data_IF_033047146006
#
_entry.id   IF_033047146006
#
_cell.length_a   1.000
_cell.length_b   1.000
_cell.length_c   1.000
_cell.angle_alpha   90.00
_cell.angle_beta   90.00
_cell.angle_gamma   90.00
#
_symmetry.space_group_name_H-M   'P 1'
#
loop_
_entity.id
_entity.type
_entity.pdbx_description
1 polymer ?
#
# COMPACT_ATOMS: atom_id res chain seq x y z
N UNK A 1 -7.88 5.65 -9.73
CA UNK A 1 -8.19 4.52 -8.79
C UNK A 1 -9.46 4.19 -9.11
N UNK A 2 -10.16 2.86 -8.56
CA UNK A 2 -11.50 2.13 -8.57
C UNK A 2 -12.78 3.23 -8.55
N UNK A 3 -12.49 4.39 -8.08
CA UNK A 3 -13.82 5.10 -8.09
C UNK A 3 -14.00 6.24 -8.97
N UNK A 4 -13.04 6.27 -10.34
CA UNK A 4 -13.35 6.47 -11.75
C UNK A 4 -14.78 6.29 -11.99
N UNK A 5 -14.73 4.38 -11.39
CA UNK A 5 -16.23 3.75 -11.96
C UNK A 5 -17.23 3.53 -11.47
N UNK A 6 -17.23 3.85 -9.78
CA UNK A 6 -17.85 3.35 -9.11
C UNK A 6 -18.54 3.92 -7.84
N UNK A 7 -20.09 3.93 -8.01
CA UNK A 7 -20.75 5.11 -6.82
C UNK A 7 -21.87 4.17 -6.16
N UNK A 8 -20.96 3.37 -5.37
CA UNK A 8 -21.12 2.41 -4.41
C UNK A 8 -21.41 2.84 -2.90
N UNK A 9 -22.18 1.73 -1.86
CA UNK A 9 -22.05 2.48 -0.50
C UNK A 9 -21.04 1.67 0.29
N UNK A 10 -20.60 2.75 0.77
CA UNK A 10 -19.54 2.53 1.54
C UNK A 10 -19.63 1.74 3.02
N UNK A 11 -18.81 0.89 3.28
CA UNK A 11 -19.37 -0.08 4.63
C UNK A 11 -18.16 -0.19 5.44
N UNK A 12 -17.92 0.33 6.46
CA UNK A 12 -16.68 -0.37 7.90
C UNK A 12 -16.41 -1.15 8.17
N UNK A 13 -15.45 -1.63 8.15
CA UNK A 13 -15.53 -3.26 9.15
C UNK A 13 -15.15 -2.90 10.33
N UNK A 14 -15.62 -2.86 11.93
CA UNK A 14 -15.21 -3.01 13.06
C UNK A 14 -13.94 -2.16 13.31
N UNK A 15 -14.69 -1.13 14.70
CA UNK A 15 -13.84 -0.62 15.32
C UNK A 15 -12.71 0.66 15.32
N UNK A 16 -13.14 1.75 14.10
CA UNK A 16 -13.13 2.78 13.76
C UNK A 16 -11.96 3.22 13.53
N UNK A 17 -10.83 3.07 12.85
CA UNK A 17 -9.71 3.63 12.12
C UNK A 17 -10.59 4.53 10.79
N UNK A 18 -11.02 5.48 10.98
CA UNK A 18 -11.76 6.30 10.42
C UNK A 18 -10.33 7.32 10.01
N UNK A 19 -10.61 8.46 8.57
CA UNK A 19 -10.15 9.05 7.65
C UNK A 19 -9.36 9.93 9.13
N UNK A 20 -10.24 10.26 10.05
CA UNK A 20 -10.09 11.16 11.24
C UNK A 20 -9.00 10.78 11.91
N UNK A 21 -9.11 9.39 12.31
CA UNK A 21 -8.15 8.94 13.16
C UNK A 21 -6.64 8.21 12.56
N UNK A 22 -6.55 8.18 11.13
CA UNK A 22 -5.16 7.94 10.56
C UNK A 22 -4.49 9.53 10.25
N UNK A 23 -5.53 10.44 9.98
CA UNK A 23 -5.02 12.25 10.15
C UNK A 23 -4.87 12.70 11.87
N UNK A 24 -5.30 12.03 12.74
CA UNK A 24 -4.54 12.24 13.88
C UNK A 24 -3.13 11.47 14.38
N UNK A 25 -3.23 9.65 13.49
CA UNK A 25 -1.88 9.15 13.74
C UNK A 25 -0.84 9.75 13.29
N UNK A 26 -1.14 10.22 11.77
CA UNK A 26 -0.13 11.26 11.33
C UNK A 26 0.36 12.09 11.59
N UNK A 27 -0.45 12.93 12.25
CA UNK A 27 0.16 14.48 13.18
C UNK A 27 0.71 14.23 14.72
N UNK A 28 0.13 12.69 15.12
CA UNK A 28 0.81 12.43 16.50
C UNK A 28 2.60 12.24 15.54
N UNK A 29 2.64 11.12 14.97
CA UNK A 29 4.17 10.70 14.55
C UNK A 29 4.84 11.57 13.92
N UNK A 30 4.33 12.89 13.04
CA UNK A 30 5.16 13.40 12.70
C UNK A 30 5.34 14.77 13.65
N UNK A 31 4.37 15.06 14.50
CA UNK A 31 4.60 15.94 16.12
C UNK A 31 5.91 15.51 16.96
N UNK A 32 5.90 14.19 16.97
CA UNK A 32 6.65 13.47 17.54
C UNK A 32 8.39 13.52 16.98
N UNK A 33 8.69 13.50 15.91
CA UNK A 33 9.71 13.45 15.15
C UNK A 33 9.98 14.78 15.19
N UNK A 34 9.39 15.67 15.14
CA UNK A 34 9.70 17.39 15.56
C UNK A 34 9.90 17.42 16.58
N UNK A 35 9.63 16.88 17.54
CA UNK A 35 10.04 16.98 19.35
C UNK A 35 11.17 16.37 19.63
N UNK A 36 11.31 15.43 19.22
CA UNK A 36 12.74 14.18 19.45
C UNK A 36 13.70 14.67 18.76
N UNK A 37 13.57 15.47 17.49
CA UNK A 37 14.86 15.27 16.42
C UNK A 37 14.50 14.65 15.19
N UNK A 38 15.24 14.82 14.15
CA UNK A 38 15.12 14.03 13.02
C UNK A 38 15.36 12.29 13.28
N UNK A 39 14.34 11.74 12.53
CA UNK A 39 14.28 10.19 12.93
C UNK A 39 15.02 9.46 11.09
N UNK A 40 16.07 9.09 11.43
CA UNK A 40 16.74 8.43 10.08
C UNK A 40 16.23 7.38 9.87
N UNK A 41 15.55 6.45 10.83
CA UNK A 41 14.75 5.55 9.94
C UNK A 41 13.75 5.30 11.14
N UNK A 42 12.63 4.52 10.50
CA UNK A 42 11.70 4.14 11.14
C UNK A 42 11.01 2.62 10.84
N UNK A 43 11.36 1.97 12.15
CA UNK A 43 10.69 0.57 12.26
C UNK A 43 9.27 0.37 13.01
N UNK A 44 8.58 -0.72 12.10
CA UNK A 44 6.90 -1.01 12.54
C UNK A 44 7.24 -2.38 12.32
N UNK A 45 5.80 -2.78 13.07
CA UNK A 45 5.22 -3.93 13.11
C UNK A 45 3.85 -3.89 12.80
N UNK A 46 3.31 -5.15 12.09
CA UNK A 46 1.82 -5.22 11.54
C UNK A 46 1.22 -4.27 11.82
N UNK A 47 0.03 -3.47 11.96
CA UNK A 47 -0.56 -2.41 11.88
C UNK A 47 -0.18 -0.82 12.50
N UNK A 48 1.50 -1.38 13.00
CA UNK A 48 2.11 -0.24 13.99
C UNK A 48 2.73 0.29 13.00
N UNK A 49 2.84 -0.25 11.18
CA UNK A 49 4.01 0.59 10.19
C UNK A 49 2.75 0.68 9.32
N UNK A 50 2.21 0.73 9.35
CA UNK A 50 1.13 1.33 7.97
C UNK A 50 0.97 2.71 8.13
N UNK A 51 0.95 3.54 9.14
CA UNK A 51 0.70 4.80 9.53
C UNK A 51 2.57 5.92 8.63
N UNK A 52 3.20 4.92 8.76
CA UNK A 52 4.47 5.29 8.20
C UNK A 52 4.40 5.24 6.69
N UNK A 53 4.79 4.10 6.27
CA UNK A 53 4.12 4.00 4.62
C UNK A 53 3.33 5.21 4.35
N UNK A 54 1.78 5.09 5.35
CA UNK A 54 1.17 6.55 4.86
C UNK A 54 1.32 7.76 4.74
N UNK A 55 2.41 8.15 5.50
CA UNK A 55 3.14 9.53 5.64
C UNK A 55 3.98 9.40 4.64
N UNK A 56 4.43 8.72 4.23
CA UNK A 56 5.97 8.23 2.79
C UNK A 56 4.67 8.58 1.49
N UNK A 57 3.63 7.87 1.32
CA UNK A 57 3.09 7.96 0.21
C UNK A 57 2.22 9.49 -0.15
N UNK A 58 1.54 10.23 1.37
CA UNK A 58 1.22 11.06 1.11
C UNK A 58 2.31 12.58 1.44
N UNK A 59 3.37 12.03 1.72
CA UNK A 59 4.55 13.37 1.51
C UNK A 59 5.18 12.94 -0.31
N UNK A 60 5.10 11.98 -0.92
CA UNK A 60 5.42 11.93 -2.23
C UNK A 60 4.41 12.65 -3.35
N UNK A 61 2.71 12.97 -2.67
CA UNK A 61 1.83 13.56 -3.42
C UNK A 61 1.99 14.81 -3.50
N UNK A 62 2.66 15.29 -2.03
CA UNK A 62 2.40 16.77 -1.29
C UNK A 62 3.93 17.49 -1.75
N UNK A 63 4.80 16.48 -2.08
CA UNK A 63 6.47 17.09 -2.37
C UNK A 63 6.61 18.16 -1.50
N UNK A 64 6.45 17.67 -0.40
CA UNK A 64 7.40 18.69 0.58
C UNK A 64 8.97 18.33 0.77
N UNK A 65 9.47 19.78 1.32
CA UNK A 65 11.09 19.59 0.66
C UNK A 65 12.13 18.47 1.56
N UNK A 66 11.49 18.26 2.59
CA UNK A 66 12.29 17.33 3.72
C UNK A 66 10.86 16.41 3.99
N UNK A 67 11.30 14.73 3.80
CA UNK A 67 11.27 13.50 4.23
C UNK A 67 11.05 13.65 5.77
N UNK A 68 10.24 12.76 6.12
CA UNK A 68 10.42 12.65 7.70
C UNK A 68 11.08 11.34 8.37
N UNK A 69 10.82 10.63 7.08
CA UNK A 69 12.35 9.33 7.32
C UNK A 69 13.43 9.34 6.01
N UNK A 70 14.56 9.04 6.48
CA UNK A 70 15.35 8.27 5.26
C UNK A 70 15.14 7.34 5.23
N UNK A 71 15.31 6.50 5.87
CA UNK A 71 14.67 4.94 5.70
C UNK A 71 13.02 4.06 6.66
N UNK A 72 12.99 3.41 5.98
CA UNK A 72 11.99 2.48 6.70
C UNK A 72 12.15 1.10 6.87
N UNK A 73 11.80 0.64 8.24
CA UNK A 73 11.72 -1.49 7.89
C UNK A 73 10.63 -1.63 7.95
N UNK A 74 9.55 -2.24 7.44
CA UNK A 74 8.31 -2.70 7.77
C UNK A 74 8.42 -4.32 8.03
N UNK A 75 7.85 -4.72 9.27
CA UNK A 75 7.77 -6.57 9.56
C UNK A 75 6.02 -6.62 10.06
N UNK A 76 6.10 -7.30 8.99
CA UNK A 76 4.45 -8.03 8.78
C UNK A 76 3.93 -7.22 8.95
N UNK A 77 3.80 -6.13 7.81
CA UNK A 77 2.83 -4.47 7.68
C UNK A 77 1.74 -4.95 6.88
N UNK A 78 0.45 -4.39 7.42
CA UNK A 78 -0.83 -3.71 6.77
C UNK A 78 -0.26 -2.94 5.62
N UNK A 79 -1.94 -2.99 4.53
CA UNK A 79 -1.49 -2.15 3.84
C UNK A 79 -1.78 -0.94 4.80
N UNK A 80 -0.96 1.01 3.84
CA UNK A 80 -1.07 1.28 4.52
C UNK A 80 -2.87 2.28 4.12
N UNK A 81 -3.78 2.73 5.04
CA UNK A 81 -5.04 3.45 4.85
C UNK A 81 -4.48 4.83 4.91
N UNK A 82 -5.14 5.10 3.47
CA UNK A 82 -5.36 7.00 3.06
C UNK A 82 -5.68 8.03 4.35
N UNK A 83 -5.24 9.43 3.97
CA UNK A 83 -5.67 10.05 5.17
C UNK A 83 -6.98 11.30 4.33
N UNK A 84 -6.53 10.96 2.87
CA UNK A 84 -7.91 11.68 2.25
C UNK A 84 -8.73 11.11 1.84
N UNK A 85 -9.52 11.77 1.52
CA UNK A 85 -11.12 11.27 1.01
C UNK A 85 -11.12 10.65 -0.48
N UNK A 86 -10.06 10.76 -1.09
CA UNK A 86 -9.91 11.01 -2.72
C UNK A 86 -10.32 9.56 -3.25
N UNK A 87 -11.01 9.69 -4.14
CA UNK A 87 -11.79 8.34 -4.56
C UNK A 87 -10.48 7.91 -5.63
N UNK A 88 -9.33 7.88 -5.69
CA UNK A 88 -8.39 7.57 -6.04
C UNK A 88 -7.85 6.36 -5.04
N UNK A 89 -7.83 6.66 -3.95
CA UNK A 89 -7.87 5.63 -2.66
C UNK A 89 -8.66 4.64 -2.64
N UNK A 90 -9.35 4.65 -3.18
CA UNK A 90 -10.44 3.35 -2.44
C UNK A 90 -10.53 2.34 -3.35
N UNK A 91 -9.61 1.29 -2.68
CA UNK A 91 -9.83 -0.29 -3.08
C UNK A 91 -11.11 -1.15 -3.12
N UNK A 92 -11.54 -1.98 -3.42
CA UNK A 92 -12.56 -2.68 -3.37
C UNK A 92 -11.98 -3.83 -2.40
N UNK A 93 -12.79 -4.66 -2.02
CA UNK A 93 -12.85 -5.39 -0.51
C UNK A 93 -11.63 -6.90 -1.26
N UNK A 94 -11.99 -7.14 -2.46
CA UNK A 94 -10.93 -7.84 -3.05
C UNK A 94 -9.39 -7.86 -3.29
N UNK A 95 -8.80 -6.58 -2.90
CA UNK A 95 -7.51 -6.08 -2.38
C UNK A 95 -7.46 -5.90 -0.98
N UNK A 96 -8.24 -5.78 -0.91
CA UNK A 96 -7.70 -6.20 1.20
C UNK A 96 -8.19 -7.60 1.69
N UNK A 97 -8.75 -8.30 1.20
CA UNK A 97 -9.07 -10.02 1.67
C UNK A 97 -8.55 -10.58 0.60
N UNK A 98 -7.66 -10.09 0.04
CA UNK A 98 -6.81 -11.14 -1.41
C UNK A 98 -6.04 -12.07 -0.65
N UNK A 99 -6.45 -13.28 -1.03
CA UNK A 99 -5.07 -14.50 -0.44
C UNK A 99 -4.72 -15.25 -1.30
N UNK A 100 -3.91 -15.83 -0.99
CA UNK A 100 -2.16 -16.28 -1.89
C UNK A 100 -2.72 -16.74 -2.94
N UNK A 101 -3.76 -17.65 -3.37
CA UNK A 101 -4.32 -17.86 -4.86
C UNK A 101 -4.41 -17.42 -5.59
N UNK A 102 -5.05 -16.13 -5.36
CA UNK A 102 -4.82 -15.23 -6.23
C UNK A 102 -3.85 -14.93 -7.28
N UNK A 103 -2.82 -14.95 -6.95
CA UNK A 103 -1.31 -14.79 -7.37
C UNK A 103 -1.41 -15.25 -8.24
N UNK A 104 -1.80 -16.75 -8.90
CA UNK A 104 -1.38 -17.98 -9.96
C UNK A 104 -1.88 -17.07 -11.28
N UNK A 105 -2.55 -16.10 -11.05
CA UNK A 105 -3.63 -15.79 -12.49
C UNK A 105 -2.69 -14.40 -13.29
N UNK A 106 -1.71 -14.13 -12.61
CA UNK A 106 -0.79 -12.71 -12.41
C UNK A 106 0.91 -13.45 -12.70
N UNK A 107 1.15 -14.36 -13.48
CA UNK A 107 2.31 -14.79 -13.31
C UNK A 107 2.56 -13.86 -15.46
N UNK A 108 3.79 -13.41 -15.20
CA UNK A 108 3.74 -12.43 -16.48
C UNK A 108 3.92 -13.10 -17.91
N UNK A 109 3.17 -12.65 -18.89
CA UNK A 109 3.97 -12.84 -20.38
C UNK A 109 4.07 -11.31 -20.69
N UNK A 110 6.07 -11.46 -20.95
CA UNK A 110 6.35 -10.65 -21.83
C UNK A 110 5.96 -10.55 -22.95
N UNK A 111 5.54 -9.37 -23.87
CA UNK A 111 5.43 -9.26 -24.95
C UNK A 111 6.13 -9.57 -25.92
N UNK A 112 6.92 -10.27 -26.49
CA UNK A 112 7.79 -9.97 -27.67
C UNK A 112 7.33 -9.00 -29.19
N UNK A 113 8.72 -8.41 -29.15
CA UNK A 113 8.14 -7.37 -30.04
C UNK A 113 7.89 -7.88 -31.61
N UNK A 114 6.67 -7.42 -32.11
CA UNK A 114 6.12 -7.21 -33.46
C UNK A 114 5.53 -6.37 -33.85
N UNK A 115 6.42 -5.48 -34.61
CA UNK A 115 6.10 -4.27 -35.27
C UNK A 115 5.21 -4.55 -36.66
N UNK A 116 3.77 -4.25 -36.38
CA UNK A 116 2.82 -3.70 -37.47
C UNK A 116 1.80 -2.94 -37.35
N UNK A 117 1.50 -1.97 -37.75
CA UNK A 117 0.25 -1.17 -37.27
C UNK A 117 -0.68 -1.43 -37.86
N UNK A 118 -1.30 -1.31 -37.19
CA UNK A 118 -3.37 -0.46 -38.13
C UNK A 118 -3.99 -0.04 -36.42
N UNK A 119 -4.59 1.06 -36.47
CA UNK A 119 -5.84 1.85 -35.85
C UNK A 119 -6.63 1.20 -35.55
N UNK A 120 -6.99 0.72 -33.87
CA UNK A 120 -8.50 0.66 -33.60
C UNK A 120 -8.57 1.26 -32.64
N UNK A 121 -9.61 2.03 -32.39
CA UNK A 121 -10.02 2.79 -31.02
C UNK A 121 -9.58 1.81 -29.91
N UNK A 122 -9.48 2.51 -28.87
CA UNK A 122 -9.18 1.98 -27.41
C UNK A 122 -10.77 1.64 -27.11
N UNK A 123 -11.54 0.17 -27.45
CA UNK A 123 -12.14 -0.10 -26.58
C UNK A 123 -12.33 -0.13 -24.92
N UNK A 124 -12.87 0.84 -24.69
CA UNK A 124 -13.05 1.17 -23.35
C UNK A 124 -13.40 -0.31 -22.70
N UNK A 125 -12.46 -1.02 -21.67
CA UNK A 125 -13.12 -1.94 -21.21
C UNK A 125 -13.76 -1.55 -20.28
N UNK A 126 -14.84 -1.28 -20.26
CA UNK A 126 -16.15 -1.04 -19.37
C UNK A 126 -16.25 -2.14 -18.09
N UNK A 127 -15.24 -1.53 -16.83
CA UNK A 127 -15.14 -2.18 -16.04
C UNK A 127 -16.76 -2.09 -14.97
N UNK A 128 -17.49 -3.11 -15.15
CA UNK A 128 -18.32 -2.75 -13.95
C UNK A 128 -18.14 -3.21 -12.96
N UNK A 129 -18.17 -1.73 -11.86
CA UNK A 129 -18.43 -1.95 -10.66
C UNK A 129 -18.93 -3.35 -10.05
N UNK A 130 -18.74 -4.16 -9.09
CA UNK A 130 -19.56 -4.99 -8.52
C UNK A 130 -20.27 -4.16 -6.90
N UNK A 131 -21.16 -4.47 -6.98
CA UNK A 131 -21.22 -3.72 -5.56
C UNK A 131 -20.35 -4.43 -4.15
N UNK A 132 -19.76 -3.60 -3.23
CA UNK A 132 -19.09 -4.72 -2.68
C UNK A 132 -18.25 -3.43 -1.64
N UNK A 133 -17.97 -3.37 -0.33
CA UNK A 133 -17.17 -2.66 0.58
C UNK A 133 -15.39 -2.16 -0.33
N UNK A 134 -15.63 -0.81 0.31
CA UNK A 134 -14.31 -0.39 -0.36
C UNK A 134 -13.50 0.45 0.57
N UNK A 135 -12.33 0.54 1.04
CA UNK A 135 -11.31 0.86 2.18
C UNK A 135 -11.06 2.27 1.24
N UNK A 136 -10.64 2.50 2.17
CA UNK A 136 -9.64 4.05 2.08
C UNK A 136 -7.89 3.70 1.79
N UNK A 137 -7.39 3.19 1.16
CA UNK A 137 -6.35 2.51 1.22
C UNK A 137 -5.48 3.14 0.10
N UNK A 138 -4.26 2.66 0.00
CA UNK A 138 -3.35 2.34 -1.08
C UNK A 138 -2.88 0.90 -1.29
N UNK A 139 -3.05 1.11 -2.53
CA UNK A 139 -2.56 -0.38 -3.21
C UNK A 139 -1.78 -0.58 -4.73
N UNK A 140 -0.91 -1.26 -4.89
CA UNK A 140 -0.17 -0.89 -5.61
C UNK A 140 -0.55 -1.25 -7.50
N UNK A 141 -1.65 -2.24 -7.09
CA UNK A 141 -2.44 -2.75 -8.57
C UNK A 141 -3.23 -1.32 -8.93
N UNK A 142 -3.69 -0.13 -8.08
CA UNK A 142 -4.14 1.07 -8.63
C UNK A 142 -3.84 2.43 -8.41
N UNK A 143 -3.04 1.99 -7.70
CA UNK A 143 -1.94 3.30 -7.65
C UNK A 143 -0.95 3.57 -7.74
N UNK A 144 -0.06 4.63 -8.73
CA UNK A 144 0.46 4.75 -9.19
C UNK A 144 1.99 5.27 -8.64
N UNK A 145 1.58 5.31 -7.72
CA UNK A 145 2.70 6.27 -6.24
C UNK A 145 3.54 5.17 -5.55
N UNK A 146 4.91 5.37 -5.44
CA UNK A 146 5.53 4.57 -4.95
C UNK A 146 6.60 5.76 -3.78
N UNK A 147 6.67 4.71 -2.72
CA UNK A 147 7.45 5.30 -1.43
C UNK A 147 8.84 5.23 -2.47
N UNK A 148 9.64 6.35 -2.19
CA UNK A 148 10.81 6.84 -2.57
C UNK A 148 12.04 6.54 -1.67
N UNK A 149 12.03 6.24 -0.13
CA UNK A 149 13.51 6.23 0.54
C UNK A 149 13.47 4.60 0.15
N UNK A 150 14.32 4.41 1.11
CA UNK A 150 15.26 2.88 1.01
C UNK A 150 14.16 2.60 2.14
N UNK A 151 13.64 1.44 1.79
CA UNK A 151 12.64 0.05 2.44
C UNK A 151 13.01 -1.01 2.47
N UNK A 152 13.13 -1.74 4.15
CA UNK A 152 12.80 -3.35 4.38
C UNK A 152 11.63 -3.85 4.63
N UNK A 153 11.78 -4.73 4.04
CA UNK A 153 10.15 -5.57 4.60
C UNK A 153 10.49 -6.84 4.89
N UNK A 154 10.38 -7.44 5.97
CA UNK A 154 10.27 -8.57 6.79
C UNK A 154 8.76 -9.18 7.17
N UNK A 155 8.75 -10.48 6.51
CA UNK A 155 7.19 -10.96 6.33
C UNK A 155 7.62 -12.61 6.75
N UNK A 156 6.66 -13.23 7.50
CA UNK A 156 6.37 -14.65 7.38
C UNK A 156 5.83 -15.82 6.08
N UNK A 157 6.12 -16.97 5.71
CA UNK A 157 5.72 -17.45 4.81
C UNK A 157 4.57 -17.73 5.42
N UNK A 158 4.04 -18.05 6.39
CA UNK A 158 3.00 -18.69 7.15
C UNK A 158 2.13 -17.71 8.08
N UNK A 159 2.31 -16.54 7.47
CA UNK A 159 1.48 -15.16 8.06
C UNK A 159 0.58 -15.39 7.18
N UNK A 160 -0.66 -15.11 8.28
CA UNK A 160 -2.59 -15.42 7.30
C UNK A 160 -2.70 -13.64 6.63
N UNK A 161 -1.79 -12.73 7.41
CA UNK A 161 -1.89 -11.45 6.27
C UNK A 161 -0.15 -11.13 5.78
N UNK A 162 0.20 -12.06 5.42
CA UNK A 162 1.59 -12.03 4.44
C UNK A 162 1.29 -11.30 3.03
N UNK A 163 0.42 -11.28 2.32
CA UNK A 163 -0.11 -10.41 1.00
C UNK A 163 -0.32 -8.93 1.54
N UNK A 164 -0.78 -8.51 2.41
CA UNK A 164 -0.73 -7.01 2.78
C UNK A 164 0.90 -7.00 2.81
N UNK A 165 1.92 -7.79 3.44
CA UNK A 165 3.60 -7.57 3.32
C UNK A 165 3.88 -7.55 1.66
N UNK A 166 3.26 -7.89 1.25
CA UNK A 166 3.69 -8.03 -0.16
C UNK A 166 3.26 -6.72 -1.10
N UNK A 167 1.96 -6.67 -0.98
CA UNK A 167 1.44 -5.31 -1.67
C UNK A 167 2.27 -4.45 -1.08
N UNK A 168 2.64 -4.06 0.18
CA UNK A 168 3.08 -3.24 0.57
C UNK A 168 4.64 -3.12 0.08
N UNK A 169 4.93 -3.83 -0.33
CA UNK A 169 6.47 -3.95 -0.70
C UNK A 169 6.43 -3.63 -2.25
N UNK A 170 5.43 -4.05 -2.67
CA UNK A 170 5.12 -3.16 -4.49
C UNK A 170 4.54 -1.96 -4.37
N UNK A 171 4.32 -1.39 -3.20
CA UNK A 171 4.11 0.45 -3.07
C UNK A 171 5.50 0.70 -2.71
N UNK A 172 6.42 0.36 -2.85
CA UNK A 172 8.05 0.86 -2.65
C UNK A 172 8.69 0.96 -3.96
N UNK A 173 9.66 1.79 -4.20
CA UNK A 173 10.79 1.83 -5.29
C UNK A 173 11.02 0.26 -5.67
N UNK A 174 11.11 -0.36 -6.52
CA UNK A 174 11.82 -1.37 -6.99
C UNK A 174 13.86 -1.49 -6.52
N UNK A 175 13.88 -0.44 -6.83
CA UNK A 175 15.10 -0.03 -6.95
C UNK A 175 16.01 0.03 -5.52
N UNK A 176 15.01 0.47 -4.41
CA UNK A 176 14.99 0.98 -3.30
C UNK A 176 14.65 0.48 -1.95
N UNK A 177 14.28 -1.06 -2.72
CA UNK A 177 13.53 -1.81 -1.81
C UNK A 177 14.55 -3.25 -1.31
N UNK A 178 13.81 -4.26 0.21
CA UNK A 178 14.95 -5.02 0.40
C UNK A 178 13.74 -5.71 0.77
N UNK A 179 13.95 -7.21 0.42
CA UNK A 179 12.91 -8.20 1.12
C UNK A 179 13.48 -9.05 1.55
N UNK A 180 12.82 -9.58 2.91
CA UNK A 180 13.63 -10.62 3.60
C UNK A 180 12.06 -11.55 4.34
N UNK A 181 12.09 -12.66 3.64
CA UNK A 181 11.40 -14.12 4.20
C UNK A 181 11.52 -14.52 4.70
N UNK A 182 10.96 -15.30 5.82
CA UNK A 182 11.14 -16.25 7.09
C UNK A 182 10.22 -17.44 6.95
N UNK A 183 10.45 -18.48 7.32
CA UNK A 183 9.93 -19.88 7.71
C UNK A 183 8.42 -19.59 8.92
N UNK A 184 7.86 -18.40 9.63
CA UNK A 184 7.66 -17.98 10.62
C UNK A 184 5.88 -17.33 10.19
N UNK A 185 5.47 -17.14 11.47
CA UNK A 185 3.40 -16.72 11.37
C UNK A 185 4.13 -15.07 10.81
N UNK A 186 2.93 -14.47 12.22
CA UNK A 186 2.36 -12.75 12.17
C UNK A 186 3.76 -12.79 13.38
N UNK A 187 4.94 -12.60 13.00
CA UNK A 187 6.07 -12.15 14.14
C UNK A 187 7.11 -11.60 13.70
N UNK A 188 7.84 -11.12 14.50
CA UNK A 188 9.27 -10.70 14.18
C UNK A 188 10.32 -11.75 14.36
N UNK A 189 10.67 -11.67 13.89
CA UNK A 189 11.72 -13.10 13.05
C UNK A 189 12.96 -12.81 14.71
N UNK A 190 13.47 -13.69 15.33
CA UNK A 190 14.36 -13.57 16.66
C UNK A 190 15.71 -14.26 15.88
N UNK A 191 15.54 -15.35 15.09
CA UNK A 191 16.99 -15.86 14.96
C UNK A 191 17.44 -15.77 13.56
#
# INVERSE_FOLDING_TARGET
>A
GVAEFCNGSFQYWGNTLTIKKVAAAHTYLLSFIKQKGPLDIFLGFSKGAAPAASILLHHEIEHPELSPFKATIFICSSLPFSRSVHWDYLIADKYFLRDDDDLSSSSGSEPESDASGSNSESERVTVKCKDGPYYHMFHADVDEIRISVPTAHVYGTKDPWRKHSIDLVELCHRAQRLQFQHDGGHEIPRE
#
